data_IF_154715644096
#
_entry.id   IF_154715644096
#
_cell.length_a   1.000
_cell.length_b   1.000
_cell.length_c   1.000
_cell.angle_alpha   90.00
_cell.angle_beta   90.00
_cell.angle_gamma   90.00
#
_symmetry.space_group_name_H-M   'P 1'
#
loop_
_entity.id
_entity.type
_entity.pdbx_description
1 polymer ?
#
# COMPACT_ATOMS: atom_id res chain seq x y z
N UNK A 1 14.58 -10.47 1.09
CA UNK A 1 14.51 -9.74 1.33
C UNK A 1 15.23 -9.46 2.34
N UNK A 2 16.17 -8.85 2.75
CA UNK A 2 16.63 -8.54 4.14
C UNK A 2 16.92 -6.40 4.26
N UNK A 3 16.01 -6.07 4.99
CA UNK A 3 15.93 -5.01 5.66
C UNK A 3 17.38 -4.87 6.42
N UNK A 4 18.33 -3.30 6.49
CA UNK A 4 19.38 -3.01 7.05
C UNK A 4 18.66 -2.40 8.12
N UNK A 5 18.58 -3.12 9.56
CA UNK A 5 17.68 -2.89 10.31
C UNK A 5 18.76 -1.10 11.41
N UNK A 6 20.27 -1.28 11.02
CA UNK A 6 20.67 -0.26 11.67
C UNK A 6 20.33 1.27 11.19
N UNK A 7 20.25 1.21 9.86
CA UNK A 7 19.57 2.48 9.28
C UNK A 7 17.84 2.84 9.04
N UNK A 8 17.09 1.69 9.77
CA UNK A 8 16.12 1.97 10.32
C UNK A 8 15.54 2.56 11.27
N UNK A 9 14.85 3.76 11.49
CA UNK A 9 14.84 4.20 12.54
C UNK A 9 13.36 3.65 13.32
N UNK A 10 13.04 2.54 13.08
CA UNK A 10 11.94 1.52 13.64
C UNK A 10 10.63 2.70 13.41
N UNK A 11 10.92 3.13 12.50
CA UNK A 11 9.28 3.90 11.99
C UNK A 11 8.54 2.65 11.32
N UNK A 12 6.98 3.47 11.21
CA UNK A 12 5.60 2.31 11.04
C UNK A 12 5.74 2.52 9.06
N UNK A 13 6.74 3.38 8.92
CA UNK A 13 6.08 3.92 7.45
C UNK A 13 6.04 3.11 6.34
N UNK A 14 6.93 1.47 6.34
CA UNK A 14 6.75 0.38 5.28
C UNK A 14 5.27 -0.37 5.82
N UNK A 15 4.77 -0.38 6.39
CA UNK A 15 3.42 -0.91 6.92
C UNK A 15 2.19 0.09 6.41
N UNK A 16 2.25 1.60 6.97
CA UNK A 16 1.70 2.36 6.67
C UNK A 16 1.56 2.34 5.05
N UNK A 17 2.62 2.41 4.14
CA UNK A 17 2.49 2.96 2.73
C UNK A 17 2.53 1.20 2.10
N UNK A 18 2.50 0.41 2.82
CA UNK A 18 2.17 -1.13 1.95
C UNK A 18 0.40 -1.28 1.49
N UNK A 19 0.11 -1.22 0.33
CA UNK A 19 -0.69 -1.72 -0.94
C UNK A 19 -2.01 -2.78 -0.02
N UNK A 20 -0.97 -3.68 0.59
CA UNK A 20 -1.56 -4.52 1.14
C UNK A 20 -2.00 -4.56 2.62
N UNK A 21 -1.81 -3.53 2.85
CA UNK A 21 -2.14 -3.18 4.60
C UNK A 21 -3.12 -2.61 4.51
N UNK A 22 -4.47 -3.15 4.08
CA UNK A 22 -5.90 -2.61 3.91
C UNK A 22 -6.53 -3.09 5.19
N UNK A 23 -7.23 -2.39 5.81
CA UNK A 23 -8.03 -2.94 7.13
C UNK A 23 -8.94 -4.23 6.22
N UNK A 24 -9.20 -5.81 7.12
CA UNK A 24 -9.41 -6.71 6.02
C UNK A 24 -10.99 -6.65 6.37
N UNK A 25 -11.48 -6.43 7.66
CA UNK A 25 -13.05 -6.58 8.22
C UNK A 25 -14.02 -5.80 7.85
N UNK A 26 -13.77 -4.47 7.65
CA UNK A 26 -14.79 -3.52 6.99
C UNK A 26 -14.98 -3.01 5.51
N UNK A 27 -14.37 -3.18 4.57
CA UNK A 27 -14.58 -2.96 3.25
C UNK A 27 -15.08 -3.88 2.37
N UNK A 28 -15.29 -3.50 1.25
CA UNK A 28 -15.89 -3.44 0.25
C UNK A 28 -15.69 -4.60 -0.58
N UNK A 29 -15.71 -5.60 -1.36
CA UNK A 29 -16.00 -6.91 -1.97
C UNK A 29 -14.66 -7.01 -2.99
N UNK A 30 -14.52 -5.37 -3.71
CA UNK A 30 -13.57 -5.33 -4.89
C UNK A 30 -12.21 -5.35 -3.82
N UNK A 31 -12.59 -4.51 -2.74
CA UNK A 31 -10.74 -4.75 -2.52
C UNK A 31 -10.54 -6.46 -2.38
N UNK A 32 -11.04 -7.37 -1.98
CA UNK A 32 -10.80 -8.66 -1.67
C UNK A 32 -9.89 -8.96 -2.84
N UNK A 33 -11.21 -8.71 -3.99
CA UNK A 33 -10.76 -8.97 -5.59
C UNK A 33 -9.39 -8.38 -6.43
N UNK A 34 -9.27 -6.89 -6.06
CA UNK A 34 -8.02 -6.64 -6.31
C UNK A 34 -6.58 -7.03 -5.86
N UNK A 35 -6.84 -7.61 -4.39
CA UNK A 35 -5.81 -8.05 -3.58
C UNK A 35 -5.25 -9.47 -4.17
N UNK A 36 -6.43 -10.41 -4.24
CA UNK A 36 -6.30 -11.73 -5.37
C UNK A 36 -5.83 -11.47 -6.72
N UNK A 37 -6.34 -10.65 -7.36
CA UNK A 37 -5.75 -10.59 -8.80
C UNK A 37 -4.16 -9.65 -8.70
N UNK A 38 -3.79 -8.68 -7.65
CA UNK A 38 -2.44 -8.43 -7.24
C UNK A 38 -1.44 -9.31 -6.49
N UNK A 39 -1.72 -10.62 -6.22
CA UNK A 39 -1.20 -11.52 -5.72
C UNK A 39 -0.62 -12.81 -6.71
N UNK A 40 -1.73 -12.78 -7.75
CA UNK A 40 -1.78 -14.02 -8.68
C UNK A 40 -1.32 -13.40 -9.98
N UNK A 41 -1.50 -12.08 -10.13
CA UNK A 41 -0.80 -11.70 -11.31
C UNK A 41 0.26 -10.57 -11.76
N UNK A 42 1.64 -11.44 -11.10
CA UNK A 42 2.74 -10.92 -11.37
C UNK A 42 3.46 -9.92 -12.62
N UNK A 43 2.81 -10.00 -13.75
CA UNK A 43 2.67 -9.37 -14.86
C UNK A 43 1.71 -7.90 -14.83
N UNK A 44 1.23 -7.66 -13.92
CA UNK A 44 0.65 -6.37 -13.85
C UNK A 44 1.32 -5.67 -12.90
N UNK A 45 2.42 -6.08 -12.05
CA UNK A 45 3.10 -5.32 -10.76
C UNK A 45 3.88 -3.99 -11.24
N UNK A 46 4.06 -3.95 -12.39
CA UNK A 46 3.81 -2.41 -12.83
C UNK A 46 3.09 -1.61 -13.04
N UNK A 47 1.88 -1.90 -13.49
CA UNK A 47 0.89 -0.97 -13.80
C UNK A 47 0.08 -0.76 -12.49
N UNK A 48 -0.03 -1.96 -11.09
CA UNK A 48 0.00 -1.71 -9.85
C UNK A 48 0.61 -0.32 -8.97
N UNK A 49 1.99 -0.71 -9.22
CA UNK A 49 2.79 0.19 -9.04
C UNK A 49 2.56 1.73 -9.42
N UNK A 50 2.53 1.64 -10.59
CA UNK A 50 2.28 3.56 -11.05
C UNK A 50 0.77 4.02 -10.65
N UNK A 51 -0.06 2.84 -10.48
CA UNK A 51 -1.60 2.94 -10.32
C UNK A 51 -1.41 3.68 -8.63
N UNK A 52 -0.39 2.96 -7.41
CA UNK A 52 -0.49 3.41 -6.53
C UNK A 52 0.15 4.93 -6.52
N UNK A 53 0.99 5.19 -6.63
CA UNK A 53 2.07 6.10 -7.27
C UNK A 53 1.26 7.35 -7.75
N UNK A 54 0.64 7.13 -8.99
CA UNK A 54 -0.62 7.95 -9.01
C UNK A 54 -1.12 8.83 -8.30
N UNK A 55 -1.92 7.78 -7.40
CA UNK A 55 -2.67 8.02 -6.85
C UNK A 55 -2.81 8.64 -5.02
N UNK A 56 -1.41 8.36 -5.27
CA UNK A 56 -0.49 8.83 -3.95
C UNK A 56 -1.33 8.34 -2.31
N UNK A 57 -1.72 7.21 -2.83
CA UNK A 57 -2.07 5.84 -1.38
C UNK A 57 -0.83 6.41 -0.40
N UNK A 58 -1.55 6.49 0.98
CA UNK A 58 -0.54 6.25 2.12
C UNK A 58 -0.90 7.17 3.10
N UNK A 59 0.40 7.77 3.86
CA UNK A 59 0.89 8.69 4.61
C UNK A 59 0.45 10.07 4.33
N UNK A 60 -0.44 10.39 3.96
CA UNK A 60 -0.72 12.09 4.17
C UNK A 60 -0.82 13.28 4.98
N UNK A 61 -0.62 14.04 4.67
CA UNK A 61 -0.68 14.79 5.80
C UNK A 61 -1.79 15.49 6.47
N UNK A 62 -2.12 15.22 7.59
CA UNK A 62 -2.72 15.37 8.33
C UNK A 62 -4.23 16.71 7.76
N UNK A 63 -3.28 17.76 7.38
CA UNK A 63 -3.87 19.41 7.08
C UNK A 63 -4.76 19.20 5.21
N UNK A 64 -3.91 17.87 4.93
CA UNK A 64 -4.60 17.70 3.75
C UNK A 64 -6.21 16.81 3.41
N UNK A 65 -6.20 16.37 4.75
CA UNK A 65 -7.52 15.67 4.84
C UNK A 65 -9.13 16.08 4.46
N UNK A 66 -9.04 17.46 4.54
CA UNK A 66 -10.23 18.51 4.66
C UNK A 66 -10.17 19.34 3.91
N UNK A 67 -9.38 19.61 2.63
CA UNK A 67 -8.67 20.19 1.48
C UNK A 67 -9.51 19.29 0.48
#
# INVERSE_FOLDING_TARGET
>A
WHCNYDLCPHCPVCQGTCPFNTIRDDKSFIHELVRISASHTTVFNTFFRNMDLNFDYGRKDQRDWWK
#
